data_IF_942275592145
#
_entry.id   IF_942275592145
#
_cell.length_a   1.000
_cell.length_b   1.000
_cell.length_c   1.000
_cell.angle_alpha   90.00
_cell.angle_beta   90.00
_cell.angle_gamma   90.00
#
_symmetry.space_group_name_H-M   'P 1'
#
loop_
_entity.id
_entity.type
_entity.pdbx_description
1 polymer ?
#
# COMPACT_ATOMS: atom_id res chain seq x y z
N UNK A 1 -24.53 -0.86 1.11
CA UNK A 1 -24.75 -0.94 2.72
C UNK A 1 -25.75 -0.47 2.81
N UNK A 2 -26.37 0.09 2.14
CA UNK A 2 -28.10 0.23 2.58
C UNK A 2 -29.00 -0.68 3.06
N UNK A 3 -28.43 -2.01 2.08
CA UNK A 3 -29.60 -2.87 2.38
C UNK A 3 -29.35 -3.96 3.24
N UNK A 4 -28.29 -4.13 3.76
CA UNK A 4 -27.60 -5.11 4.18
C UNK A 4 -27.31 -4.50 6.07
N UNK A 5 -27.84 -5.19 6.91
CA UNK A 5 -27.20 -4.68 8.29
C UNK A 5 -26.17 -5.68 8.85
N UNK A 6 -25.34 -4.87 9.62
CA UNK A 6 -24.26 -5.41 9.87
C UNK A 6 -23.84 -4.54 11.28
N UNK A 7 -22.72 -5.17 12.04
CA UNK A 7 -22.36 -4.52 13.41
C UNK A 7 -21.30 -3.38 13.12
N UNK A 8 -20.00 -4.33 12.25
CA UNK A 8 -18.95 -3.39 11.93
C UNK A 8 -18.57 -3.62 10.25
N UNK A 9 -18.06 -2.39 9.33
CA UNK A 9 -17.57 -2.75 8.15
C UNK A 9 -15.96 -2.51 8.40
N UNK A 10 -15.48 -3.30 7.78
CA UNK A 10 -14.25 -3.37 7.62
C UNK A 10 -13.73 -3.28 6.06
N UNK A 11 -13.43 -2.11 5.48
CA UNK A 11 -13.05 -1.61 3.97
C UNK A 11 -11.97 -1.54 4.16
N UNK A 12 -11.19 -2.53 2.57
CA UNK A 12 -10.02 -2.13 2.47
C UNK A 12 -9.25 -1.39 1.71
N UNK A 13 -8.96 0.00 2.26
CA UNK A 13 -8.97 1.12 1.72
C UNK A 13 -7.39 0.98 1.05
N UNK A 14 -6.48 2.04 0.68
CA UNK A 14 -4.70 2.05 0.52
C UNK A 14 -4.12 3.42 1.05
N UNK A 15 -3.27 3.17 0.84
CA UNK A 15 -2.60 4.55 0.96
C UNK A 15 -2.24 5.51 -0.06
N UNK A 16 -3.18 5.07 -1.18
CA UNK A 16 -3.17 5.96 -2.36
C UNK A 16 -4.32 7.24 -2.12
N UNK A 17 -5.05 7.24 -1.42
CA UNK A 17 -5.93 8.23 -0.56
C UNK A 17 -5.16 9.33 -0.11
N UNK A 18 -3.80 9.16 0.23
CA UNK A 18 -2.88 10.15 0.57
C UNK A 18 -2.38 10.41 -0.06
N UNK A 19 -2.36 12.29 -0.29
CA UNK A 19 -1.72 13.31 -1.45
C UNK A 19 -1.60 14.41 -0.93
N UNK A 20 0.44 14.74 -1.31
CA UNK A 20 1.11 13.44 -1.13
C UNK A 20 1.44 12.72 0.27
N UNK A 21 1.91 11.37 -0.46
CA UNK A 21 2.54 10.80 0.23
C UNK A 21 4.05 11.43 0.61
N UNK A 22 4.60 11.03 2.04
CA UNK A 22 5.73 10.83 3.15
C UNK A 22 6.30 10.37 3.64
N UNK A 23 7.27 10.72 4.02
CA UNK A 23 8.10 9.57 5.26
C UNK A 23 7.19 10.38 6.51
N UNK A 24 6.67 8.92 7.02
CA UNK A 24 6.29 8.62 8.04
C UNK A 24 4.63 8.95 7.86
N UNK A 25 4.14 9.05 6.93
CA UNK A 25 2.80 9.37 6.83
C UNK A 25 1.10 8.47 8.09
N UNK A 26 0.80 9.74 8.32
CA UNK A 26 0.20 9.30 9.65
C UNK A 26 -1.11 9.13 9.03
N UNK A 27 -2.63 8.77 9.19
CA UNK A 27 -4.10 8.85 9.13
C UNK A 27 -4.12 10.15 9.12
N UNK A 28 -4.13 11.10 10.23
CA UNK A 28 -4.78 12.62 9.56
C UNK A 28 -4.03 13.15 8.79
N UNK A 29 -3.22 12.77 7.84
CA UNK A 29 -2.85 13.28 6.53
C UNK A 29 -4.15 13.30 4.96
N UNK A 30 -5.16 12.72 6.01
CA UNK A 30 -5.87 12.24 4.99
C UNK A 30 -7.41 12.59 5.66
N UNK A 31 -8.46 13.46 5.16
CA UNK A 31 -9.90 13.98 6.15
C UNK A 31 -10.77 13.54 4.75
N UNK A 32 -11.55 12.59 5.51
CA UNK A 32 -12.87 12.19 5.19
C UNK A 32 -13.84 13.29 4.59
N UNK A 33 -13.74 14.73 5.21
CA UNK A 33 -14.60 15.76 4.95
C UNK A 33 -14.23 16.51 3.83
N UNK A 34 -12.95 16.96 3.49
CA UNK A 34 -12.26 17.64 2.91
C UNK A 34 -12.69 18.00 1.01
N UNK A 35 -13.84 17.07 1.16
CA UNK A 35 -14.27 16.64 -0.19
C UNK A 35 -15.74 16.20 0.02
N UNK A 36 -16.99 16.79 -0.16
CA UNK A 36 -18.19 15.97 -0.64
C UNK A 36 -17.38 14.68 -1.22
N UNK A 37 -18.50 13.58 -0.74
CA UNK A 37 -18.31 12.49 -1.99
C UNK A 37 -19.43 12.57 -2.67
N UNK A 38 -18.96 11.33 -4.09
CA UNK A 38 -19.87 11.14 -5.37
C UNK A 38 -19.51 9.95 -5.45
N UNK A 39 -21.32 9.48 -5.72
CA UNK A 39 -21.13 7.99 -5.79
C UNK A 39 -21.04 7.52 -7.26
N UNK A 40 -19.78 7.33 -7.59
CA UNK A 40 -19.54 6.36 -8.81
C UNK A 40 -18.96 5.02 -9.05
N UNK A 41 -18.90 4.29 -9.85
CA UNK A 41 -18.41 3.30 -10.44
C UNK A 41 -17.25 2.89 -10.86
N UNK A 42 -16.12 1.90 -10.07
CA UNK A 42 -15.01 1.92 -10.49
C UNK A 42 -14.15 2.41 -11.87
N UNK A 43 -15.00 2.38 -12.81
CA UNK A 43 -13.91 3.23 -13.66
C UNK A 43 -14.17 4.43 -14.34
N UNK A 44 -15.09 5.36 -13.64
CA UNK A 44 -15.22 6.79 -13.93
C UNK A 44 -14.41 7.58 -13.10
N UNK A 45 -13.34 7.22 -12.14
CA UNK A 45 -12.20 7.70 -11.91
C UNK A 45 -10.96 7.13 -11.53
N UNK A 46 -10.00 8.17 -11.52
CA UNK A 46 -8.30 6.83 -11.30
C UNK A 46 -8.58 6.40 -9.82
N UNK A 47 -8.13 5.56 -9.55
CA UNK A 47 -8.25 4.23 -8.73
C UNK A 47 -8.03 4.81 -7.55
N UNK A 48 -6.67 5.99 -7.40
CA UNK A 48 -6.87 6.95 -5.72
C UNK A 48 -8.07 7.56 -5.25
N UNK A 49 -8.80 8.43 -6.36
CA UNK A 49 -9.92 8.92 -6.31
C UNK A 49 -11.05 8.33 -5.95
N UNK A 50 -10.89 6.77 -6.46
CA UNK A 50 -12.04 6.05 -5.89
C UNK A 50 -11.77 5.30 -4.43
N UNK A 51 -10.66 5.27 -4.22
CA UNK A 51 -10.45 4.99 -2.67
C UNK A 51 -11.28 6.15 -1.91
N UNK A 52 -10.43 7.66 -2.64
CA UNK A 52 -11.01 8.27 -1.36
C UNK A 52 -12.84 8.67 -1.22
N UNK A 53 -13.31 8.55 -2.49
CA UNK A 53 -14.63 8.74 -2.44
C UNK A 53 -15.44 7.38 -1.97
N UNK A 54 -15.13 6.39 -1.30
CA UNK A 54 -15.41 5.60 -0.89
C UNK A 54 -14.85 5.56 0.94
N UNK A 55 -13.48 6.49 1.05
CA UNK A 55 -13.99 6.78 2.36
C UNK A 55 -14.46 8.17 3.03
N UNK A 56 -14.83 9.16 1.74
CA UNK A 56 -15.23 10.24 2.07
C UNK A 56 -17.09 9.72 2.36
N UNK A 57 -17.73 8.65 1.47
CA UNK A 57 -18.43 8.12 1.83
C UNK A 57 -19.00 7.39 3.65
N UNK A 58 -17.90 6.66 3.83
CA UNK A 58 -17.78 5.92 5.16
C UNK A 58 -17.79 7.43 6.44
N UNK A 59 -16.74 8.36 5.83
CA UNK A 59 -16.91 9.78 6.96
C UNK A 59 -18.05 10.43 6.92
N UNK A 60 -18.69 10.25 5.52
CA UNK A 60 -19.96 11.51 6.03
C UNK A 60 -21.42 10.88 5.56
N UNK A 61 -21.50 9.73 5.58
CA UNK A 61 -22.99 9.23 4.57
C UNK A 61 -23.47 8.19 6.04
N UNK A 62 -22.30 7.24 6.63
CA UNK A 62 -22.08 6.56 7.89
C UNK A 62 -21.25 6.93 8.66
N UNK A 63 -21.22 7.77 8.90
CA UNK A 63 -20.43 8.37 10.46
C UNK A 63 -21.08 7.91 11.89
N UNK A 64 -22.41 7.69 11.35
CA UNK A 64 -23.35 6.85 12.70
C UNK A 64 -23.15 5.79 12.76
N UNK A 65 -22.45 5.16 11.96
CA UNK A 65 -22.02 3.37 12.02
C UNK A 65 -20.48 2.47 12.32
N UNK A 66 -20.20 1.84 12.88
CA UNK A 66 -18.71 1.41 13.16
C UNK A 66 -17.74 0.69 12.35
N UNK A 67 -17.21 1.79 11.84
CA UNK A 67 -16.42 1.21 10.70
C UNK A 67 -14.72 1.37 10.53
N UNK A 68 -14.21 0.56 10.11
CA UNK A 68 -12.51 0.63 9.60
C UNK A 68 -12.28 0.85 8.58
N UNK A 69 -11.69 1.74 7.77
CA UNK A 69 -10.88 1.88 6.70
C UNK A 69 -8.90 1.38 7.15
N UNK A 70 -9.43 0.52 6.67
CA UNK A 70 -7.55 -0.18 6.27
C UNK A 70 -6.67 0.65 5.71
N UNK A 71 -6.21 1.21 5.52
CA UNK A 71 -5.12 2.12 4.61
C UNK A 71 -3.59 1.09 4.43
N UNK A 72 -3.58 0.44 3.12
CA UNK A 72 -2.48 -0.60 3.07
C UNK A 72 -1.72 -0.06 1.84
N UNK A 73 -0.34 0.20 1.72
CA UNK A 73 0.83 0.39 0.66
C UNK A 73 0.62 -0.77 -0.09
N UNK A 74 1.60 -1.26 -1.30
CA UNK A 74 1.39 -1.68 -1.82
C UNK A 74 2.06 -3.36 -1.16
N UNK A 75 1.07 -4.51 -1.30
CA UNK A 75 0.34 -5.62 -0.91
C UNK A 75 1.15 -6.22 -1.98
N UNK A 76 2.22 -6.84 -1.48
CA UNK A 76 3.65 -8.46 -2.06
C UNK A 76 3.22 -9.75 -1.24
N UNK A 77 3.33 -10.58 -2.03
CA UNK A 77 3.83 -11.86 -1.71
C UNK A 77 3.44 -12.73 -2.62
N UNK A 78 3.40 -13.98 -2.39
CA UNK A 78 3.76 -15.63 -3.35
C UNK A 78 2.76 -15.63 -4.15
N UNK A 79 1.46 -15.02 -3.91
CA UNK A 79 0.45 -15.25 -5.04
C UNK A 79 -0.15 -13.48 -5.49
N UNK A 80 0.94 -12.69 -5.45
CA UNK A 80 0.97 -11.11 -6.17
C UNK A 80 0.62 -11.37 -7.68
N UNK A 81 -0.44 -11.42 -8.02
CA UNK A 81 -0.65 -11.32 -9.71
C UNK A 81 -0.59 -10.18 -10.26
N UNK A 82 0.08 -8.85 -9.87
CA UNK A 82 0.29 -7.92 -10.03
C UNK A 82 2.20 -8.09 -10.49
N UNK A 83 3.04 -9.31 -10.19
CA UNK A 83 4.01 -9.22 -10.35
C UNK A 83 4.86 -8.58 -10.28
N UNK A 84 4.76 -6.91 -9.41
CA UNK A 84 5.49 -6.04 -9.71
C UNK A 84 6.84 -6.31 -8.87
N UNK A 85 7.41 -6.94 -8.44
CA UNK A 85 8.92 -7.27 -7.50
C UNK A 85 9.37 -8.12 -8.89
N UNK A 86 8.45 -9.18 -9.16
CA UNK A 86 9.06 -10.25 -10.33
C UNK A 86 9.52 -9.74 -11.65
N UNK A 87 9.32 -8.41 -12.14
CA UNK A 87 9.42 -7.79 -13.14
C UNK A 87 11.13 -7.05 -13.29
N UNK A 88 11.33 -6.58 -11.69
CA UNK A 88 13.32 -6.55 -11.58
C UNK A 88 14.08 -7.83 -11.24
N UNK A 89 13.55 -8.68 -11.20
CA UNK A 89 14.03 -10.11 -11.25
C UNK A 89 14.57 -10.65 -12.44
N UNK A 90 13.00 -10.57 -13.31
CA UNK A 90 12.71 -11.30 -14.58
C UNK A 90 13.83 -10.09 -15.21
N UNK A 91 13.77 -9.11 -15.47
CA UNK A 91 14.82 -7.77 -16.58
C UNK A 91 16.02 -8.41 -15.88
N UNK A 92 16.53 -8.91 -14.55
CA UNK A 92 17.99 -8.91 -14.35
C UNK A 92 18.37 -10.04 -14.72
N UNK A 93 17.80 -11.48 -15.02
CA UNK A 93 17.68 -12.65 -15.10
C UNK A 93 17.82 -12.58 -16.74
N UNK A 94 16.82 -11.79 -17.34
CA UNK A 94 17.21 -12.20 -19.05
C UNK A 94 17.65 -10.78 -19.33
N UNK A 95 18.90 -10.16 -18.91
CA UNK A 95 19.89 -8.79 -19.18
C UNK A 95 18.72 -8.08 -20.25
N UNK A 96 17.69 -7.98 -19.53
CA UNK A 96 16.31 -6.98 -20.26
C UNK A 96 16.64 -5.29 -19.77
N UNK A 97 16.73 -4.60 -20.63
CA UNK A 97 16.84 -3.30 -20.06
C UNK A 97 15.35 -2.39 -19.52
N UNK A 98 15.45 -2.14 -17.99
CA UNK A 98 14.45 -1.34 -17.69
C UNK A 98 14.99 0.33 -17.21
N UNK A 99 13.48 1.07 -16.97
CA UNK A 99 13.75 2.71 -16.92
C UNK A 99 13.42 2.28 -15.63
N UNK A 100 13.86 3.23 -14.38
CA UNK A 100 13.52 3.67 -13.56
C UNK A 100 13.78 5.02 -12.86
N UNK A 101 12.74 5.72 -12.22
CA UNK A 101 12.84 7.54 -12.09
C UNK A 101 12.91 7.73 -10.93
N UNK A 102 12.76 6.55 -10.11
CA UNK A 102 13.01 6.72 -8.65
C UNK A 102 14.01 5.63 -7.62
N UNK A 103 14.37 4.92 -8.45
CA UNK A 103 15.42 3.66 -7.89
C UNK A 103 15.53 3.93 -6.32
N UNK A 104 16.32 4.98 -6.30
CA UNK A 104 17.01 5.08 -4.77
C UNK A 104 15.70 5.57 -3.49
N UNK A 105 14.69 5.86 -3.82
CA UNK A 105 13.10 5.90 -3.64
C UNK A 105 12.66 4.78 -2.21
N UNK A 106 12.69 5.60 -1.16
CA UNK A 106 12.63 4.41 0.23
C UNK A 106 11.15 4.29 0.29
N UNK A 107 10.52 3.35 -0.25
CA UNK A 107 9.05 2.77 -0.35
C UNK A 107 8.45 1.51 0.85
N UNK A 108 7.35 1.99 1.44
CA UNK A 108 6.59 1.27 2.55
C UNK A 108 5.92 0.14 1.79
N UNK A 109 5.80 -1.46 2.22
CA UNK A 109 5.15 -2.30 1.84
C UNK A 109 4.87 -3.24 2.88
N UNK A 110 3.69 -4.32 2.50
CA UNK A 110 3.15 -5.12 3.16
C UNK A 110 3.15 -6.55 2.89
N UNK A 111 3.07 -7.47 3.48
CA UNK A 111 3.21 -8.69 2.96
C UNK A 111 1.55 -9.17 2.97
N UNK A 112 1.32 -9.69 1.66
CA UNK A 112 -0.30 -10.10 1.68
C UNK A 112 -1.02 -10.93 2.62
N UNK A 113 -0.24 -12.04 3.12
CA UNK A 113 -0.59 -13.12 3.80
C UNK A 113 -0.93 -11.79 5.74
N UNK A 114 0.24 -11.52 5.82
CA UNK A 114 -0.06 -10.37 6.93
C UNK A 114 -1.12 -9.24 6.56
N UNK A 115 -1.21 -8.50 5.71
CA UNK A 115 -2.39 -8.10 5.53
C UNK A 115 -3.51 -8.34 5.85
N UNK A 116 -4.05 -9.86 5.54
CA UNK A 116 -5.26 -10.43 6.00
C UNK A 116 -5.11 -10.69 7.53
N UNK A 117 -4.00 -11.08 7.83
CA UNK A 117 -4.05 -11.24 9.27
C UNK A 117 -4.35 -10.06 10.15
N UNK A 118 -4.34 -9.19 9.45
CA UNK A 118 -4.37 -7.87 10.14
C UNK A 118 -6.27 -7.41 9.97
N UNK A 119 -5.95 -7.68 9.11
CA UNK A 119 -8.00 -7.56 8.64
C UNK A 119 -8.52 -8.81 9.64
N UNK A 120 -8.23 -9.85 10.21
CA UNK A 120 -8.62 -10.73 11.09
C UNK A 120 -8.60 -10.01 12.83
N UNK A 121 -7.35 -9.70 12.48
CA UNK A 121 -7.04 -8.95 14.13
C UNK A 121 -8.11 -7.34 13.97
N UNK A 122 -8.77 -7.20 13.82
CA UNK A 122 -9.56 -6.09 13.55
C UNK A 122 -10.97 -6.47 13.93
N UNK A 123 -11.23 -7.56 13.58
CA UNK A 123 -12.86 -8.01 13.76
C UNK A 123 -13.41 -7.87 14.83
N UNK A 124 -12.05 -8.39 16.10
CA UNK A 124 -13.22 -8.45 17.19
C UNK A 124 -12.68 -7.42 18.08
N UNK A 125 -11.82 -5.91 17.68
CA UNK A 125 -11.48 -4.66 17.88
C UNK A 125 -12.33 -3.81 18.34
N UNK A 126 -12.18 -2.63 19.25
CA UNK A 126 -12.77 -1.52 19.60
C UNK A 126 -11.98 -0.66 18.78
N UNK A 127 -12.04 -0.70 17.53
CA UNK A 127 -11.39 0.20 16.96
C UNK A 127 -12.19 1.01 15.50
N UNK A 128 -12.58 2.16 15.36
CA UNK A 128 -13.03 2.78 14.77
C UNK A 128 -12.64 3.96 13.73
N UNK A 129 -12.62 4.34 12.49
CA UNK A 129 -12.10 5.15 11.59
C UNK A 129 -10.87 4.54 10.20
N UNK A 130 -10.08 5.70 10.54
CA UNK A 130 -9.19 5.23 9.14
C UNK A 130 -8.05 4.53 10.07
N UNK A 131 -7.26 3.61 9.72
CA UNK A 131 -6.24 3.15 10.25
C UNK A 131 -4.58 2.30 9.07
N UNK A 132 -3.78 2.63 9.17
CA UNK A 132 -2.62 2.06 8.53
C UNK A 132 -1.97 0.72 9.10
N UNK A 133 -2.04 0.10 7.86
CA UNK A 133 -1.31 -1.31 7.75
C UNK A 133 0.35 -1.76 7.21
N UNK A 134 1.04 -1.51 7.68
CA UNK A 134 2.47 -1.50 6.84
C UNK A 134 3.67 -2.63 7.46
N UNK A 135 4.11 -3.38 6.56
CA UNK A 135 5.30 -3.95 7.13
C UNK A 135 6.47 -3.05 7.69
N UNK A 136 7.05 -2.76 8.87
CA UNK A 136 7.64 -1.86 9.42
C UNK A 136 8.87 -1.51 8.59
N UNK A 137 9.50 -0.39 8.28
CA UNK A 137 10.98 0.01 7.41
C UNK A 137 10.13 0.36 6.25
N UNK A 138 11.65 0.74 4.87
CA UNK A 138 11.30 0.82 3.99
C UNK A 138 12.40 0.08 3.45
N UNK A 139 12.18 0.28 1.59
CA UNK A 139 13.23 -0.32 0.93
C UNK A 139 13.14 0.34 -0.60
N UNK A 140 14.31 0.42 -0.94
CA UNK A 140 14.45 1.05 -2.44
C UNK A 140 14.44 0.12 -3.21
N UNK A 141 14.49 0.27 -4.77
CA UNK A 141 13.96 -0.26 -5.39
C UNK A 141 16.00 -1.03 -6.12
N UNK A 142 16.86 0.08 -5.41
CA UNK A 142 18.56 -0.33 -5.91
C UNK A 142 18.42 -1.38 -4.39
N UNK A 143 18.22 -1.55 -3.84
CA UNK A 143 18.25 -2.55 -2.74
C UNK A 143 17.58 -3.88 -2.83
N UNK A 144 16.56 -3.38 -3.40
CA UNK A 144 16.06 -4.74 -4.46
C UNK A 144 16.85 -5.34 -5.47
N UNK A 145 17.42 -4.81 -6.67
CA UNK A 145 17.95 -5.23 -7.12
C UNK A 145 19.67 -5.92 -7.10
N UNK A 146 20.07 -4.46 -6.10
CA UNK A 146 21.39 -5.32 -5.53
C UNK A 146 21.06 -6.64 -5.04
N UNK A 147 20.62 -7.04 -4.16
CA UNK A 147 20.10 -8.30 -3.77
C UNK A 147 19.59 -9.54 -5.14
N UNK A 148 19.14 -8.78 -5.65
CA UNK A 148 18.74 -10.00 -7.45
C UNK A 148 20.78 -10.25 -7.91
N UNK A 149 21.54 -9.28 -7.79
CA UNK A 149 22.61 -9.38 -8.45
C UNK A 149 23.56 -10.25 -7.88
N UNK A 150 23.31 -9.92 -6.69
CA UNK A 150 24.34 -10.56 -5.42
C UNK A 150 24.19 -11.68 -5.51
N UNK A 151 22.55 -12.09 -5.82
CA UNK A 151 21.89 -13.85 -5.83
C UNK A 151 22.42 -14.64 -7.11
N UNK A 152 22.33 -13.85 -8.03
CA UNK A 152 22.67 -14.36 -9.17
C UNK A 152 23.79 -14.25 -10.21
N UNK A 153 24.77 -13.06 -9.92
CA UNK A 153 25.76 -13.07 -10.74
C UNK A 153 25.33 -12.19 -11.82
N UNK A 154 24.41 -11.72 -11.85
CA UNK A 154 23.68 -11.36 -13.30
C UNK A 154 23.62 -9.18 -12.74
N UNK A 155 23.60 -8.60 -13.67
CA UNK A 155 23.67 -7.23 -13.37
C UNK A 155 22.23 -6.51 -14.34
N UNK A 156 21.62 -5.36 -13.29
CA UNK A 156 20.79 -4.18 -14.22
C UNK A 156 21.17 -4.15 -15.36
N UNK A 157 20.31 -3.54 -16.20
CA UNK A 157 20.95 -2.42 -17.36
C UNK A 157 19.63 -1.85 -17.14
N UNK A 158 19.78 -0.37 -16.89
CA UNK A 158 19.31 0.86 -16.30
C UNK A 158 19.38 1.54 -17.65
N UNK A 159 18.38 1.85 -18.55
CA UNK A 159 18.52 2.72 -19.99
C UNK A 159 16.60 3.40 -19.72
N UNK A 160 17.18 4.37 -20.21
CA UNK A 160 15.95 5.42 -20.61
C UNK A 160 15.31 5.07 -21.29
N UNK A 161 15.79 4.05 -22.76
CA UNK A 161 15.09 3.53 -23.51
C UNK A 161 14.35 2.26 -23.44
N UNK A 162 15.05 1.76 -22.05
CA UNK A 162 14.03 0.52 -21.04
C UNK A 162 12.77 0.25 -21.14
N UNK A 163 12.27 -0.99 -20.71
CA UNK A 163 10.75 -0.97 -20.35
C UNK A 163 10.50 -0.39 -18.94
N UNK A 164 9.26 0.49 -19.43
CA UNK A 164 8.99 1.43 -18.05
C UNK A 164 8.74 0.59 -17.31
N UNK A 165 9.45 0.45 -15.35
CA UNK A 165 9.61 -0.26 -14.65
C UNK A 165 8.05 -0.60 -13.51
N UNK A 166 7.31 -0.88 -13.14
CA UNK A 166 6.34 -0.74 -12.02
C UNK A 166 7.23 -0.14 -10.52
N UNK A 167 6.29 1.09 -10.01
CA UNK A 167 6.51 1.92 -9.11
C UNK A 167 7.11 3.41 -9.51
N UNK A 168 7.06 3.32 -11.11
CA UNK A 168 7.56 4.65 -11.55
C UNK A 168 6.56 5.40 -11.39
N UNK A 169 7.07 6.80 -11.13
CA UNK A 169 5.79 7.88 -10.41
C UNK A 169 6.33 7.93 -8.97
N UNK A 170 5.76 7.20 -8.27
CA UNK A 170 5.54 6.83 -6.97
C UNK A 170 6.83 7.66 -5.86
N UNK A 171 6.37 8.63 -5.58
CA UNK A 171 7.24 9.32 -4.12
C UNK A 171 7.93 8.65 -3.27
N UNK A 172 8.80 9.22 -2.50
CA UNK A 172 9.77 8.48 -1.43
C UNK A 172 8.42 8.77 -0.40
N UNK A 173 8.27 7.62 0.65
CA UNK A 173 7.18 8.09 1.81
C UNK A 173 7.15 6.38 2.33
N UNK A 174 7.03 6.95 4.12
CA UNK A 174 7.04 5.36 4.83
C UNK A 174 5.47 5.65 5.38
N UNK A 175 5.22 4.45 5.72
CA UNK A 175 3.59 4.40 6.33
C UNK A 175 3.66 4.37 7.42
N UNK A 176 3.01 5.28 8.33
CA UNK A 176 3.27 5.16 10.35
C UNK A 176 2.21 4.18 10.56
N UNK A 177 2.21 3.22 11.28
CA UNK A 177 1.49 2.23 12.16
C UNK A 177 1.23 2.12 13.69
N UNK A 178 1.91 3.68 13.86
CA UNK A 178 1.87 3.36 15.24
C UNK A 178 0.36 3.54 16.29
N UNK A 179 -0.92 3.82 15.34
CA UNK A 179 -2.02 3.97 15.78
C UNK A 179 -2.55 2.07 16.19
N UNK A 180 -1.94 1.43 15.04
CA UNK A 180 -1.88 -0.28 14.92
C UNK A 180 -1.55 -0.88 16.23
N UNK A 181 0.01 -0.27 16.38
CA UNK A 181 0.22 -0.53 17.75
C UNK A 181 0.07 -0.75 18.92
N UNK A 182 -0.89 0.59 18.96
CA UNK A 182 -1.31 1.27 20.26
C UNK A 182 -2.44 0.23 20.62
N UNK A 183 -3.29 -0.05 19.65
CA UNK A 183 -4.16 -1.17 20.03
C UNK A 183 -3.67 -2.72 19.95
N UNK A 184 -2.40 -2.56 19.62
CA UNK A 184 -1.55 -3.81 20.43
C UNK A 184 -1.43 -5.25 19.18
N UNK A 185 -1.54 -4.18 17.97
CA UNK A 185 -1.03 -4.97 16.24
C UNK A 185 0.26 -4.77 16.43
N UNK A 186 1.16 -5.31 16.12
CA UNK A 186 3.07 -5.00 15.44
C UNK A 186 3.27 -6.29 14.59
N UNK A 187 3.61 -4.89 13.17
CA UNK A 187 4.00 -5.59 11.96
C UNK A 187 5.41 -5.92 11.73
N UNK A 188 5.79 -7.09 11.32
CA UNK A 188 6.68 -7.70 10.58
C UNK A 188 7.87 -6.67 10.19
N UNK A 189 9.01 -6.97 10.56
CA UNK A 189 9.83 -5.87 9.63
C UNK A 189 10.13 -6.24 8.42
N UNK A 190 9.73 -5.23 7.74
CA UNK A 190 10.30 -5.35 6.18
C UNK A 190 10.87 -6.47 5.31
N UNK A 191 12.32 -5.70 5.76
CA UNK A 191 13.47 -6.14 5.55
C UNK A 191 13.72 -7.75 5.80
N UNK A 192 12.84 -8.63 6.67
CA UNK A 192 12.93 -9.93 7.21
C UNK A 192 12.30 -10.90 6.41
N UNK A 193 11.53 -10.33 4.90
CA UNK A 193 10.90 -10.94 4.14
C UNK A 193 10.46 -11.04 3.06
N UNK A 194 11.39 -9.71 2.82
CA UNK A 194 11.30 -9.28 0.83
C UNK A 194 11.96 -9.81 0.31
N UNK A 195 13.28 -10.28 1.07
CA UNK A 195 14.28 -11.20 0.60
C UNK A 195 14.09 -12.53 0.18
#
# INVERSE_FOLDING_TARGET
>A
MDYIDWDKYIYMSSTSVYNPKHMNTVEADFNGYSNDFVWCNRFEFPYEEIKRQAEYALWQKYSDKKWIAVRYPFAIGKDDYTKRLLFYVEHVMKSEPMYIDNIDYQMSYIRSDEAGEFIAYLVDKDIEGAINGSSTGTISLREIINYVEENTGKHAILSDDGEVAPYNGEPEYSINTEKAEKKGYHFSNLKEWIY
#
